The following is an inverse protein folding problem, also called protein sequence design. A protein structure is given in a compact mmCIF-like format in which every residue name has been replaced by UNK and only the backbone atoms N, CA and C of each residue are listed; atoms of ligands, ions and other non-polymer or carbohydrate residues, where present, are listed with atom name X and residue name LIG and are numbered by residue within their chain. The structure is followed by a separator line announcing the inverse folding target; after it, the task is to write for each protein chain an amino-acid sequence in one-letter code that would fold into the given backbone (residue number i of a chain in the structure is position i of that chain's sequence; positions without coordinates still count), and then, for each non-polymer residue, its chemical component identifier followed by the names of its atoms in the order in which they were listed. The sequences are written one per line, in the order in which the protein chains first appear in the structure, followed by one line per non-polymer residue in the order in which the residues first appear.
data_IF_465675586908
#
_entry.id   IF_465675586908
#
_cell.length_a   1.000
_cell.length_b   1.000
_cell.length_c   1.000
_cell.angle_alpha   90.00
_cell.angle_beta   90.00
_cell.angle_gamma   90.00
#
_symmetry.space_group_name_H-M   'P 1'
#
loop_
_entity.id
_entity.type
_entity.pdbx_description
1 polymer ?
#
# COMPACT_ATOMS: atom_id res chain seq x y z
N UNK A 1 0.77 -16.30 12.14
CA UNK A 1 0.86 -15.88 10.96
C UNK A 1 -0.84 -16.31 10.27
N UNK A 2 -1.50 -15.35 9.39
CA UNK A 2 -3.08 -15.79 8.88
C UNK A 2 -2.02 -16.47 7.74
N UNK A 3 -2.92 -17.98 7.92
CA UNK A 3 -2.70 -18.37 6.89
C UNK A 3 -2.93 -17.65 4.99
N UNK A 4 -2.28 -18.30 4.13
CA UNK A 4 -2.44 -17.70 2.94
C UNK A 4 -3.83 -18.16 2.30
N UNK A 5 -4.81 -16.84 1.98
CA UNK A 5 -6.02 -17.27 2.17
C UNK A 5 -6.38 -18.45 0.83
N UNK A 6 -7.33 -19.46 0.86
CA UNK A 6 -7.45 -20.27 -0.44
C UNK A 6 -8.28 -19.63 -1.47
N UNK A 7 -8.11 -19.79 -2.65
CA UNK A 7 -9.34 -19.74 -3.89
C UNK A 7 -10.79 -19.56 -3.64
N UNK A 8 -10.89 -20.27 -2.41
CA UNK A 8 -12.70 -19.83 -2.03
C UNK A 8 -12.41 -18.50 -1.31
N UNK A 9 -11.58 -17.67 -1.27
CA UNK A 9 -11.82 -16.17 -0.48
C UNK A 9 -12.16 -15.35 -1.62
N UNK A 10 -11.45 -15.61 -3.35
CA UNK A 10 -11.47 -15.09 -4.44
C UNK A 10 -13.09 -14.48 -4.98
N UNK A 11 -13.32 -13.47 -5.10
CA UNK A 11 -14.79 -13.01 -5.21
C UNK A 11 -14.72 -12.20 -6.64
N UNK A 12 -15.43 -13.04 -7.89
CA UNK A 12 -15.39 -12.06 -9.25
C UNK A 12 -15.84 -10.45 -8.56
N UNK A 13 -15.09 -9.57 -9.42
CA UNK A 13 -15.58 -7.92 -9.47
C UNK A 13 -16.46 -7.75 -10.78
N UNK A 14 -17.15 -6.52 -10.71
CA UNK A 14 -17.03 -5.56 -10.19
C UNK A 14 -17.73 -5.77 -8.83
N UNK A 15 -17.64 -4.87 -7.82
CA UNK A 15 -18.33 -5.06 -6.74
C UNK A 15 -18.45 -2.72 -5.99
N UNK A 16 -19.11 -2.96 -5.32
CA UNK A 16 -19.27 -1.70 -4.68
C UNK A 16 -18.11 -1.68 -3.40
N UNK A 17 -17.91 -0.27 -3.12
CA UNK A 17 -16.90 -0.20 -1.91
C UNK A 17 -17.48 -0.76 -0.52
N UNK A 18 -19.12 -0.06 -1.05
CA UNK A 18 -19.62 -0.82 0.56
C UNK A 18 -19.47 -2.03 0.94
N UNK A 19 -20.52 -2.72 -0.33
CA UNK A 19 -20.26 -4.29 -0.37
C UNK A 19 -19.05 -4.85 -0.01
N UNK A 20 -17.97 -4.67 -0.50
CA UNK A 20 -16.31 -4.87 -0.18
C UNK A 20 -16.18 -4.75 1.24
N UNK A 21 -16.64 -3.88 2.41
CA UNK A 21 -16.03 -2.97 3.13
C UNK A 21 -17.14 -4.29 4.14
N UNK A 22 -18.34 -4.65 3.90
CA UNK A 22 -19.02 -6.12 4.69
C UNK A 22 -18.17 -7.42 4.70
N UNK A 23 -17.21 -7.55 3.40
CA UNK A 23 -16.57 -8.73 3.74
C UNK A 23 -15.19 -8.72 3.63
N UNK A 24 -14.28 -7.49 4.41
CA UNK A 24 -13.12 -7.57 4.75
C UNK A 24 -12.18 -8.51 4.32
N UNK A 25 -12.45 -9.89 4.26
CA UNK A 25 -11.85 -11.25 4.48
C UNK A 25 -11.81 -11.68 3.02
N UNK A 26 -12.71 -11.16 1.59
CA UNK A 26 -12.52 -11.55 0.65
C UNK A 26 -11.94 -10.72 -0.31
N UNK A 27 -10.69 -10.96 -1.39
CA UNK A 27 -10.49 -10.71 -2.16
C UNK A 27 -11.49 -10.56 -3.72
N UNK A 28 -11.45 -9.45 -4.53
CA UNK A 28 -11.94 -9.02 -5.81
C UNK A 28 -11.51 -9.20 -7.12
N UNK A 29 -11.06 -10.07 -7.69
CA UNK A 29 -10.72 -10.70 -8.84
C UNK A 29 -11.14 -10.43 -10.09
N UNK A 30 -10.24 -9.69 -10.85
CA UNK A 30 -10.96 -9.41 -12.03
C UNK A 30 -10.41 -10.21 -13.16
N UNK A 31 -11.11 -11.13 -13.95
CA UNK A 31 -10.69 -11.19 -15.55
C UNK A 31 -10.82 -10.34 -16.63
N UNK A 32 -11.06 -9.56 -16.28
CA UNK A 32 -11.39 -8.59 -17.81
C UNK A 32 -9.95 -7.54 -17.72
N UNK A 33 -9.49 -7.65 -18.31
CA UNK A 33 -8.31 -6.52 -18.63
C UNK A 33 -8.74 -5.40 -18.97
N UNK A 34 -9.89 -5.03 -19.22
CA UNK A 34 -10.48 -3.62 -19.71
C UNK A 34 -10.60 -2.56 -18.53
N UNK A 35 -10.55 -3.37 -17.76
CA UNK A 35 -11.22 -2.58 -16.10
C UNK A 35 -9.96 -2.46 -15.45
N UNK A 36 -9.10 -1.60 -14.60
CA UNK A 36 -7.87 -1.26 -14.04
C UNK A 36 -8.04 -1.34 -12.70
N UNK A 37 -9.83 -1.59 -11.89
CA UNK A 37 -10.30 -1.49 -11.70
C UNK A 37 -11.09 -2.25 -10.82
N UNK A 38 -11.03 -3.00 -9.32
CA UNK A 38 -11.82 -3.91 -8.69
C UNK A 38 -13.13 -3.43 -8.17
N UNK A 39 -13.46 -2.50 -8.24
CA UNK A 39 -15.03 -1.23 -7.98
C UNK A 39 -15.55 -1.40 -9.30
N UNK A 40 -17.10 -1.55 -8.62
CA UNK A 40 -18.31 -0.55 -10.17
C UNK A 40 -17.89 1.23 -10.35
N UNK A 41 -16.90 1.86 -9.38
CA UNK A 41 -16.91 3.12 -9.36
C UNK A 41 -16.01 3.65 -9.10
N UNK A 42 -15.03 5.14 -9.54
CA UNK A 42 -14.57 5.90 -9.20
C UNK A 42 -13.20 5.55 -8.58
N UNK A 43 -12.28 6.36 -8.59
CA UNK A 43 -10.89 5.47 -8.63
C UNK A 43 -10.26 6.27 -7.30
N UNK A 44 -10.89 7.06 -6.92
CA UNK A 44 -10.83 7.89 -5.71
C UNK A 44 -11.63 7.51 -3.99
N UNK A 45 -11.22 6.03 -4.13
CA UNK A 45 -11.33 5.21 -3.32
C UNK A 45 -10.92 5.12 -1.84
N UNK A 46 -9.37 5.87 -1.69
CA UNK A 46 -9.20 6.49 -0.34
C UNK A 46 -8.47 8.02 -0.46
N UNK A 47 -9.03 9.14 -1.45
CA UNK A 47 -8.38 10.30 -1.30
C UNK A 47 -9.55 11.02 -1.92
N UNK A 48 -9.60 11.92 -2.04
CA UNK A 48 -10.06 13.11 -2.51
C UNK A 48 -9.23 14.39 -2.68
N UNK A 49 -9.68 15.12 -3.32
CA UNK A 49 -8.84 16.34 -4.17
C UNK A 49 -9.81 17.58 -3.79
N UNK A 50 -9.03 19.01 -3.48
CA UNK A 50 -9.84 19.97 -3.49
C UNK A 50 -8.93 20.66 -5.02
N UNK A 51 -9.92 21.81 -5.15
CA UNK A 51 -9.75 22.29 -6.64
C UNK A 51 -8.27 22.92 -7.11
N UNK A 52 -7.69 23.29 -5.46
CA UNK A 52 -6.36 23.30 -5.79
C UNK A 52 -5.01 22.44 -6.16
N UNK A 53 -6.07 21.20 -6.27
CA UNK A 53 -4.87 20.10 -5.95
C UNK A 53 -4.42 19.02 -4.57
N UNK A 54 -4.86 19.78 -3.44
CA UNK A 54 -4.22 19.01 -2.12
C UNK A 54 -5.33 17.81 -2.56
N UNK A 55 -4.64 16.91 -2.06
CA UNK A 55 -4.87 15.64 -1.91
C UNK A 55 -5.39 15.13 0.10
N UNK A 56 -6.54 14.98 -0.03
CA UNK A 56 -6.44 14.35 1.56
C UNK A 56 -7.57 13.26 1.83
N UNK A 57 -7.53 12.48 2.97
CA UNK A 57 -8.24 11.45 2.86
C UNK A 57 -9.13 11.30 2.62
N UNK A 58 -10.06 10.82 2.46
CA UNK A 58 -11.62 9.76 1.64
C UNK A 58 -11.85 8.90 3.14
N UNK A 59 -12.39 9.47 4.47
CA UNK A 59 -12.70 8.89 5.15
C UNK A 59 -13.75 7.89 5.44
N UNK A 60 -14.15 7.97 4.51
CA UNK A 60 -15.50 6.48 3.86
C UNK A 60 -15.01 5.55 4.04
N UNK A 61 -13.65 5.47 3.31
CA UNK A 61 -13.00 4.29 2.11
C UNK A 61 -11.68 4.13 2.69
N UNK A 62 -10.76 5.25 3.40
CA UNK A 62 -9.19 5.08 3.86
C UNK A 62 -9.36 3.41 4.92
N UNK A 63 -8.54 2.85 4.15
CA UNK A 63 -8.15 1.34 5.43
C UNK A 63 -7.26 1.99 6.36
N UNK A 64 -7.34 2.83 6.81
CA UNK A 64 -6.36 3.57 8.06
C UNK A 64 -7.09 3.80 9.13
N UNK A 65 -7.11 3.67 10.51
CA UNK A 65 -8.53 4.28 11.34
C UNK A 65 -8.47 5.80 11.93
N UNK A 66 -9.31 6.31 12.22
CA UNK A 66 -9.19 7.50 12.54
C UNK A 66 -7.85 8.10 13.24
N UNK A 67 -7.39 9.26 12.75
CA UNK A 67 -6.43 9.81 12.99
C UNK A 67 -4.82 9.53 12.52
N UNK A 68 -5.22 8.22 11.71
CA UNK A 68 -4.53 8.06 10.77
C UNK A 68 -4.86 8.11 8.91
N UNK A 69 -3.72 7.79 8.33
CA UNK A 69 -3.67 7.91 6.63
C UNK A 69 -3.10 7.16 5.82
N UNK A 70 -3.26 6.54 4.79
CA UNK A 70 -2.07 5.96 4.08
C UNK A 70 -1.42 7.12 3.45
N UNK A 71 0.08 6.38 3.38
CA UNK A 71 1.02 7.41 3.36
C UNK A 71 1.07 8.10 1.90
N UNK A 72 1.63 9.60 2.26
CA UNK A 72 1.49 9.82 0.56
C UNK A 72 3.20 9.65 0.11
N UNK A 73 3.80 10.43 -1.01
CA UNK A 73 4.96 10.05 -1.98
C UNK A 73 6.03 10.96 -0.56
N UNK A 74 5.54 11.59 0.03
CA UNK A 74 6.62 12.36 0.70
C UNK A 74 7.34 11.77 2.13
N UNK A 75 6.25 10.76 2.54
CA UNK A 75 6.43 10.10 3.68
C UNK A 75 7.09 9.11 3.40
N UNK A 76 6.40 8.33 1.91
CA UNK A 76 7.47 7.34 1.17
C UNK A 76 8.87 7.55 0.97
N UNK A 77 9.65 8.91 0.32
CA UNK A 77 10.65 9.23 0.12
C UNK A 77 11.50 9.94 1.15
N UNK A 78 10.65 9.88 2.62
CA UNK A 78 11.24 10.54 3.30
C UNK A 78 12.22 8.98 4.24
N UNK A 79 11.03 7.52 4.68
CA UNK A 79 11.31 6.53 5.01
C UNK A 79 12.30 6.22 4.39
N UNK A 80 12.34 6.18 2.81
CA UNK A 80 13.20 5.19 1.64
C UNK A 80 14.90 5.62 1.60
N UNK A 81 14.82 7.17 2.05
CA UNK A 81 15.99 7.72 2.13
C UNK A 81 17.05 6.88 3.20
N UNK A 82 17.07 6.22 4.19
CA UNK A 82 17.80 5.03 4.35
C UNK A 82 17.19 4.00 4.91
N UNK A 83 17.86 2.81 4.47
CA UNK A 83 17.24 1.66 4.65
C UNK A 83 18.85 0.44 4.81
N UNK A 84 18.03 -0.49 5.80
CA UNK A 84 18.94 -1.82 5.81
C UNK A 84 19.16 -2.82 4.57
N UNK A 85 20.08 -3.52 4.28
CA UNK A 85 19.99 -4.63 3.53
C UNK A 85 18.81 -5.77 4.01
N UNK A 86 18.69 -6.49 3.21
CA UNK A 86 17.24 -6.89 3.07
C UNK A 86 17.65 -8.16 4.01
N UNK A 87 16.85 -8.26 5.18
CA UNK A 87 17.00 -9.13 6.48
C UNK A 87 16.14 -10.00 6.64
N UNK A 88 16.24 -10.94 7.20
CA UNK A 88 14.98 -11.79 8.28
C UNK A 88 14.68 -11.14 9.40
N UNK A 89 13.26 -10.78 10.37
CA UNK A 89 13.65 -10.47 11.56
C UNK A 89 13.78 -11.01 12.58
N UNK A 90 14.70 -10.59 13.50
CA UNK A 90 15.06 -12.10 14.66
C UNK A 90 13.85 -12.45 15.52
N UNK A 91 13.06 -11.50 15.96
CA UNK A 91 11.89 -11.85 16.44
C UNK A 91 10.47 -12.79 15.73
N UNK A 92 10.19 -11.90 14.37
CA UNK A 92 9.30 -12.89 14.03
C UNK A 92 9.55 -13.94 12.50
N UNK A 93 11.04 -13.55 12.04
CA UNK A 93 11.65 -14.56 11.08
C UNK A 93 10.62 -13.81 10.19
N UNK A 94 10.53 -12.74 9.57
CA UNK A 94 9.85 -12.08 8.63
C UNK A 94 10.86 -11.59 7.79
N UNK A 95 11.10 -11.61 6.37
CA UNK A 95 12.01 -10.72 5.39
C UNK A 95 11.47 -9.55 5.29
N UNK A 96 12.41 -8.76 5.15
CA UNK A 96 11.86 -7.00 4.85
C UNK A 96 13.43 -6.20 5.33
N UNK A 97 13.14 -5.33 6.00
CA UNK A 97 14.19 -3.93 5.60
C UNK A 97 13.68 -3.46 6.98
N UNK A 98 14.56 -2.77 7.30
CA UNK A 98 14.35 -1.57 8.60
C UNK A 98 14.83 -0.63 7.78
N UNK A 99 13.99 0.51 8.16
CA UNK A 99 13.95 1.70 7.77
C UNK A 99 14.06 3.04 8.94
N UNK A 100 15.10 3.61 8.55
CA UNK A 100 15.66 5.15 9.61
C UNK A 100 14.54 6.42 9.19
N UNK A 101 14.35 6.71 8.29
CA UNK A 101 14.47 8.01 7.64
C UNK A 101 15.56 8.76 7.17
N UNK A 102 15.35 10.07 7.12
CA UNK A 102 16.39 11.01 6.48
C UNK A 102 17.67 11.43 7.07
N UNK A 103 17.38 11.16 8.84
CA UNK A 103 18.24 10.92 9.83
C UNK A 103 19.04 9.63 10.54
N UNK A 104 19.32 8.70 9.73
CA UNK A 104 20.10 7.34 10.31
C UNK A 104 21.22 7.34 11.04
N UNK A 105 21.82 8.76 11.67
CA UNK A 105 23.03 8.70 12.52
C UNK A 105 22.81 8.71 13.78
N UNK A 106 23.20 8.15 15.06
CA UNK A 106 23.06 8.05 16.37
C UNK A 106 22.64 6.96 17.24
N UNK A 107 22.89 6.76 18.06
CA UNK A 107 22.66 5.63 19.24
C UNK A 107 21.00 5.30 19.28
N UNK A 108 20.57 5.78 19.19
CA UNK A 108 18.82 6.11 19.18
C UNK A 108 18.06 6.27 18.29
N UNK A 109 18.35 5.91 16.42
CA UNK A 109 17.57 6.33 15.71
C UNK A 109 16.44 5.73 15.55
N UNK A 110 14.86 6.16 15.86
CA UNK A 110 13.84 5.03 15.51
C UNK A 110 13.88 4.38 13.97
N UNK A 111 13.47 3.29 14.17
CA UNK A 111 13.87 2.42 13.12
C UNK A 111 12.27 1.87 12.90
N UNK A 112 11.85 1.50 12.13
CA UNK A 112 10.58 0.67 11.76
C UNK A 112 10.93 -0.70 10.40
N UNK A 113 10.57 -1.56 10.91
CA UNK A 113 10.55 -3.02 9.89
C UNK A 113 9.32 -3.07 9.24
N UNK A 114 9.56 -3.03 7.85
CA UNK A 114 8.47 -3.39 6.55
C UNK A 114 8.79 -4.76 6.12
N UNK A 115 7.93 -5.66 6.58
CA UNK A 115 8.10 -7.06 5.98
C UNK A 115 7.75 -7.17 4.65
N UNK A 116 8.22 -7.95 4.00
CA UNK A 116 8.55 -8.28 2.30
C UNK A 116 7.30 -9.82 2.04
N UNK A 117 6.07 -8.47 2.16
CA UNK A 117 4.29 -9.37 2.63
C UNK A 117 4.15 -10.09 0.72
N UNK A 118 4.92 -9.81 -0.13
CA UNK A 118 4.32 -10.39 -1.16
C UNK A 118 3.39 -9.58 -1.98
N UNK A 119 2.95 -9.60 -2.49
CA UNK A 119 1.73 -9.24 -3.36
C UNK A 119 0.15 -10.09 -3.90
N UNK A 120 -1.14 -9.42 -4.07
CA UNK A 120 -1.54 -10.45 -5.12
C UNK A 120 -2.22 -9.78 -6.36
N UNK A 121 -1.92 -10.73 -7.42
CA UNK A 121 -2.08 -10.44 -8.60
C UNK A 121 -3.81 -10.08 -9.11
N UNK A 122 -4.02 -9.59 -10.31
CA UNK A 122 -5.68 -9.03 -10.30
C UNK A 122 -6.30 -10.51 -10.14
N UNK A 123 -6.18 -11.85 -10.32
CA UNK A 123 -6.49 -13.08 -10.21
C UNK A 123 -6.58 -13.29 -8.94
N UNK A 124 -6.23 -12.66 -7.85
CA UNK A 124 -5.86 -13.47 -6.42
C UNK A 124 -4.89 -14.32 -6.28
N UNK A 125 -4.28 -14.91 -7.41
CA UNK A 125 -2.95 -15.10 -6.59
C UNK A 125 -1.67 -14.75 -5.92
N UNK A 126 -1.12 -14.98 -4.96
CA UNK A 126 0.38 -14.46 -4.37
C UNK A 126 0.76 -15.01 -4.85
N UNK A 127 1.62 -13.65 -4.83
CA UNK A 127 3.06 -14.02 -5.38
C UNK A 127 4.33 -13.07 -4.43
N UNK A 128 5.37 -14.24 -4.70
CA UNK A 128 7.01 -13.34 -4.35
C UNK A 128 6.77 -13.17 -2.57
N UNK A 129 6.27 -13.49 -1.54
CA UNK A 129 6.18 -13.48 -0.48
C UNK A 129 7.53 -13.58 -0.16
N UNK A 130 7.82 -13.12 0.94
CA UNK A 130 9.29 -12.98 1.47
C UNK A 130 10.29 -12.51 0.54
N UNK A 131 10.33 -12.29 -0.60
CA UNK A 131 10.84 -11.58 -1.44
C UNK A 131 10.92 -10.43 -2.00
N UNK A 132 9.84 -9.85 -2.11
CA UNK A 132 9.23 -8.11 -2.53
C UNK A 132 8.03 -7.71 -1.64
N UNK A 133 7.94 -6.83 -1.80
CA UNK A 133 6.64 -6.12 -1.35
C UNK A 133 6.45 -4.51 -2.33
N UNK A 134 4.84 -4.66 -2.06
CA UNK A 134 4.69 -3.02 -2.40
C UNK A 134 3.73 -2.45 -1.45
N UNK A 135 3.91 -1.18 -1.04
CA UNK A 135 2.68 -0.75 -0.05
C UNK A 135 2.30 0.53 -0.44
N UNK A 136 0.75 0.77 -0.44
CA UNK A 136 0.48 1.47 -1.26
C UNK A 136 0.45 3.20 -0.62
N UNK A 137 0.23 3.95 -1.56
CA UNK A 137 0.19 5.63 -1.05
C UNK A 137 -1.27 5.57 -1.41
N UNK A 138 -1.48 7.07 -0.97
CA UNK A 138 -2.50 7.63 -1.17
C UNK A 138 -2.72 8.08 -2.78
N UNK A 139 -1.72 8.57 -2.95
CA UNK A 139 -1.62 9.16 -4.43
C UNK A 139 -1.37 8.32 -5.81
N UNK A 140 -2.76 8.89 -6.76
CA UNK A 140 -2.69 8.54 -7.84
C UNK A 140 -1.90 9.37 -8.46
N UNK A 141 -1.29 8.04 -10.22
CA UNK A 141 -0.17 8.61 -10.68
C UNK A 141 -0.51 9.76 -11.93
N UNK A 142 -2.09 10.17 -11.66
CA UNK A 142 -2.14 10.57 -13.02
C UNK A 142 -3.38 9.79 -14.45
N UNK A 143 -3.36 10.07 -15.38
CA UNK A 143 -4.02 9.26 -16.81
C UNK A 143 -4.15 8.07 -16.79
N UNK A 144 -3.57 7.05 -16.25
CA UNK A 144 -3.62 5.49 -16.56
C UNK A 144 -4.09 4.65 -15.45
N UNK A 145 -4.55 5.34 -14.14
CA UNK A 145 -5.37 4.71 -13.86
C UNK A 145 -4.34 3.82 -12.53
N UNK A 146 -2.63 4.23 -12.44
CA UNK A 146 -1.47 4.09 -12.02
C UNK A 146 -1.88 4.46 -10.72
N UNK A 147 -1.10 4.44 -9.64
CA UNK A 147 -0.99 3.92 -8.26
C UNK A 147 0.13 3.92 -7.45
N UNK A 148 1.00 5.35 -6.90
CA UNK A 148 2.08 5.21 -6.12
C UNK A 148 2.10 4.52 -5.07
N UNK A 149 3.28 3.72 -4.99
CA UNK A 149 3.74 2.55 -3.84
C UNK A 149 5.10 2.82 -3.56
N UNK A 150 5.28 2.30 -2.18
CA UNK A 150 6.71 1.67 -1.68
C UNK A 150 6.76 0.55 -2.45
N UNK A 151 7.99 -0.08 -2.86
CA UNK A 151 8.43 -1.12 -3.37
C UNK A 151 9.40 -1.58 -3.26
N UNK A 152 9.79 -2.74 -2.80
CA UNK A 152 11.38 -3.29 -2.25
C UNK A 152 11.55 -4.60 -2.35
N UNK A 153 12.76 -5.13 -2.84
CA UNK A 153 12.86 -6.32 -2.79
C UNK A 153 14.31 -6.72 -2.04
N UNK A 154 15.18 -7.67 -2.26
CA UNK A 154 16.88 -8.03 -1.89
C UNK A 154 17.67 -6.86 -2.29
N UNK A 155 17.68 -5.92 -3.37
CA UNK A 155 18.62 -5.67 -4.03
C UNK A 155 17.48 -3.89 -4.55
N UNK A 156 16.50 -3.60 -4.35
CA UNK A 156 15.96 -1.95 -4.59
C UNK A 156 15.01 -1.94 -3.67
N UNK A 157 14.98 -0.61 -3.57
CA UNK A 157 13.93 -0.09 -2.78
C UNK A 157 13.59 1.43 -3.54
N UNK A 158 12.31 1.70 -4.38
CA UNK A 158 12.10 2.56 -5.19
C UNK A 158 10.19 3.05 -4.85
N UNK A 159 10.29 4.38 -4.88
CA UNK A 159 8.56 4.77 -4.91
C UNK A 159 8.43 5.20 -5.68
N UNK A 160 7.32 3.97 -6.83
CA UNK A 160 7.06 3.95 -8.00
C UNK A 160 5.64 4.45 -8.47
N UNK A 161 5.09 4.61 -9.10
CA UNK A 161 3.65 4.77 -10.09
C UNK A 161 3.40 3.55 -10.56
N UNK A 162 3.85 2.11 -9.78
CA UNK A 162 3.55 0.92 -11.44
C UNK A 162 2.28 0.26 -10.69
N UNK A 163 1.82 0.32 -10.10
CA UNK A 163 0.86 -0.13 -9.03
C UNK A 163 -0.92 0.07 -9.86
N UNK A 164 -1.47 -1.50 -10.20
CA UNK A 164 -2.86 -0.86 -10.44
C UNK A 164 -3.84 -1.02 -9.44
N UNK A 165 -5.17 -0.26 -9.50
CA UNK A 165 -5.99 -0.63 -8.63
C UNK A 165 -6.47 -1.98 -8.22
N UNK A 166 -6.45 -2.94 -9.34
CA UNK A 166 -6.78 -4.09 -9.16
C UNK A 166 -6.02 -5.17 -8.10
N UNK A 167 -4.84 -5.09 -8.00
CA UNK A 167 -4.12 -6.21 -6.99
C UNK A 167 -4.04 -5.38 -5.80
N UNK A 168 -3.55 -6.57 -4.86
CA UNK A 168 -3.56 -6.41 -3.67
C UNK A 168 -1.72 -5.74 -2.43
N UNK A 169 -1.76 -4.97 -2.30
CA UNK A 169 -0.42 -4.75 -1.56
C UNK A 169 -0.60 -4.84 -0.07
N UNK A 170 0.47 -4.58 1.13
CA UNK A 170 0.02 -3.97 1.96
C UNK A 170 -0.22 -2.06 2.17
N UNK A 171 -0.82 -2.35 3.64
CA UNK A 171 -0.76 -1.05 3.85
C UNK A 171 -0.60 -0.78 5.57
N UNK A 172 0.33 0.62 5.08
CA UNK A 172 1.06 0.78 6.02
C UNK A 172 0.32 2.25 6.82
N UNK A 173 -0.30 2.31 7.60
CA UNK A 173 -0.72 3.81 8.07
C UNK A 173 0.58 4.75 8.84
N UNK A 174 0.30 6.09 8.39
CA UNK A 174 1.07 7.07 8.72
C UNK A 174 0.10 7.76 9.72
N UNK A 175 0.32 8.51 10.57
CA UNK A 175 -0.30 9.39 11.70
C UNK A 175 -0.63 10.65 10.63
N UNK A 176 -2.06 10.77 10.69
CA UNK A 176 -2.39 12.21 9.96
C UNK A 176 -2.18 13.55 10.88
N UNK A 177 -1.08 13.90 10.81
CA UNK A 177 -0.92 15.43 11.55
C UNK A 177 -1.64 16.70 10.35
N UNK A 178 -2.89 16.87 11.38
CA UNK A 178 -3.18 18.38 10.85
C UNK A 178 -2.05 19.74 10.22
N UNK A 179 -1.89 20.27 9.51
CA UNK A 179 -0.58 20.84 8.85
C UNK A 179 0.46 20.53 8.14
N UNK A 180 0.57 18.79 8.29
CA UNK A 180 1.65 18.21 7.19
C UNK A 180 1.11 18.18 6.12
N UNK A 181 -0.08 18.45 5.52
CA UNK A 181 -0.60 18.06 3.91
C UNK A 181 0.07 19.11 2.99
N UNK A 182 1.04 18.62 2.47
CA UNK A 182 1.96 19.61 1.35
C UNK A 182 0.76 19.62 0.11
N UNK A 183 1.07 21.00 -0.29
CA UNK A 183 0.64 21.96 -0.81
C UNK A 183 1.27 21.43 -2.35
#
# INVERSE_FOLDING_TARGET
MRPDKTTADITPAPVTPAEARKHPNRFYARSDMSLFNWTSNDMKLWNNFTDDGIIFKNTDNDPCPKGWRLPELFDFYSLAANYSNFVQHPDTGQWGRWFSGPNPYGPNVPRIFLPATGLRTRDGASYARDKVTHYWSLRHAGGEGLIWNLYFCDDEVDVTPSAFPHEAFAVRCVKDIEGQRMR
#
